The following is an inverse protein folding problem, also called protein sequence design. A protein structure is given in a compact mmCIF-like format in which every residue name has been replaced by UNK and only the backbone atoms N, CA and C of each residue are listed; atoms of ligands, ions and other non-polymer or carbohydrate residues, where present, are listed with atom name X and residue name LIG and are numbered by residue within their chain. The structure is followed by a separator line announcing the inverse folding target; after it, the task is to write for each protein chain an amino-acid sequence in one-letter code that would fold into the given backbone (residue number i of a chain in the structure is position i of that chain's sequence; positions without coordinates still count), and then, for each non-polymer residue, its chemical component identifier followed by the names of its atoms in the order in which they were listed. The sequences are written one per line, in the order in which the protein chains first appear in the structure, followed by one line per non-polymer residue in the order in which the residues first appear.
data_IF_990154380702
#
_entry.id   IF_990154380702
#
_cell.length_a   1.000
_cell.length_b   1.000
_cell.length_c   1.000
_cell.angle_alpha   90.00
_cell.angle_beta   90.00
_cell.angle_gamma   90.00
#
_symmetry.space_group_name_H-M   'P 1'
#
loop_
_entity.id
_entity.type
_entity.pdbx_description
1 polymer ?
#
# COMPACT_ATOMS: atom_id res chain seq x y z
N UNK A 1 33.99 -13.48 -9.56
CA UNK A 1 33.01 -14.21 -8.26
C UNK A 1 32.61 -13.19 -8.14
N UNK A 2 31.28 -13.00 -8.21
CA UNK A 2 29.95 -11.81 -7.14
C UNK A 2 30.03 -11.85 -6.15
N UNK A 3 30.62 -11.11 -4.81
CA UNK A 3 30.69 -11.09 -3.37
C UNK A 3 29.46 -10.90 -3.10
N UNK A 4 28.81 -9.72 -3.47
CA UNK A 4 26.86 -9.55 -3.06
C UNK A 4 26.44 -9.20 -4.19
N UNK A 5 25.35 -9.01 -3.85
CA UNK A 5 24.18 -8.17 -5.05
C UNK A 5 23.28 -6.67 -4.31
N UNK A 6 23.57 -5.44 -4.74
CA UNK A 6 23.25 -4.19 -4.50
C UNK A 6 21.83 -4.03 -5.26
N UNK A 7 20.70 -3.95 -4.40
CA UNK A 7 19.23 -4.05 -5.37
C UNK A 7 19.21 -5.22 -6.14
N UNK A 8 18.13 -5.27 -6.96
CA UNK A 8 17.76 -3.99 -7.28
C UNK A 8 16.02 -3.22 -6.49
N UNK A 9 15.80 -2.46 -6.60
CA UNK A 9 15.02 -1.82 -5.76
C UNK A 9 13.29 -2.26 -5.65
N UNK A 10 12.64 -2.42 -7.06
CA UNK A 10 11.28 -2.70 -7.43
C UNK A 10 11.32 -4.50 -6.71
N UNK A 11 9.98 -4.37 -6.15
CA UNK A 11 9.58 -5.72 -5.78
C UNK A 11 9.56 -6.97 -6.91
N UNK A 12 8.98 -6.82 -7.59
CA UNK A 12 9.01 -7.50 -8.73
C UNK A 12 10.38 -8.18 -9.36
N UNK A 13 11.19 -7.24 -9.28
CA UNK A 13 12.22 -7.46 -9.54
C UNK A 13 13.66 -8.32 -8.76
N UNK A 14 13.46 -7.95 -7.69
CA UNK A 14 14.35 -8.32 -6.60
C UNK A 14 13.82 -9.02 -6.35
N UNK A 15 12.29 -10.09 -6.51
CA UNK A 15 11.73 -11.23 -5.94
C UNK A 15 12.16 -12.65 -7.07
N UNK A 16 12.95 -12.92 -8.40
CA UNK A 16 13.63 -13.49 -8.83
C UNK A 16 15.20 -13.46 -8.72
N UNK A 17 16.00 -12.17 -8.40
CA UNK A 17 17.11 -12.22 -7.75
C UNK A 17 17.61 -12.66 -6.81
N UNK A 18 16.58 -12.35 -5.58
CA UNK A 18 16.89 -12.71 -3.97
C UNK A 18 16.85 -14.56 -4.11
N UNK A 19 15.68 -15.04 -5.31
CA UNK A 19 15.93 -16.09 -4.93
C UNK A 19 16.56 -17.11 -5.64
N UNK A 20 17.51 -16.82 -6.55
CA UNK A 20 18.70 -17.29 -7.57
C UNK A 20 19.64 -16.98 -5.94
N UNK A 21 19.74 -15.91 -5.81
CA UNK A 21 21.35 -15.66 -4.71
C UNK A 21 21.16 -16.60 -3.55
N UNK A 22 19.80 -16.75 -2.91
CA UNK A 22 19.23 -17.58 -2.36
C UNK A 22 20.30 -18.91 -2.48
N UNK A 23 19.73 -19.76 -3.69
CA UNK A 23 20.57 -20.63 -4.17
C UNK A 23 22.32 -20.59 -4.27
N UNK A 24 22.65 -19.88 -4.84
CA UNK A 24 24.03 -19.56 -5.01
C UNK A 24 24.74 -18.96 -3.67
N UNK A 25 24.02 -19.04 -2.44
CA UNK A 25 24.63 -18.54 -1.76
C UNK A 25 25.32 -16.95 -1.26
N UNK A 26 25.14 -16.01 -2.47
CA UNK A 26 24.95 -14.86 -2.31
C UNK A 26 24.55 -13.70 -1.66
N UNK A 27 24.93 -12.83 -0.70
CA UNK A 27 23.71 -12.02 0.38
C UNK A 27 23.41 -10.71 -1.12
N UNK A 28 22.48 -10.67 -0.84
CA UNK A 28 21.89 -9.30 -1.57
C UNK A 28 21.38 -8.53 -0.24
N UNK A 29 21.76 -7.15 -0.59
CA UNK A 29 21.05 -6.00 0.20
C UNK A 29 20.31 -5.13 -1.06
N UNK A 30 19.39 -4.48 -0.45
CA UNK A 30 18.64 -3.60 -1.31
C UNK A 30 18.25 -2.49 0.15
N UNK A 31 17.90 -1.34 -0.38
CA UNK A 31 17.13 -0.72 -0.12
C UNK A 31 14.92 -0.23 -0.45
N UNK A 32 14.84 -1.33 -1.16
CA UNK A 32 13.88 -1.67 -1.82
C UNK A 32 13.09 -3.20 -1.01
N UNK A 33 12.30 -3.68 -1.78
CA UNK A 33 11.81 -5.56 -1.42
C UNK A 33 11.01 -4.67 0.00
N UNK A 34 10.10 -3.76 -0.27
CA UNK A 34 9.22 -3.51 0.90
C UNK A 34 7.70 -4.42 1.04
N UNK A 35 7.47 -5.17 0.02
CA UNK A 35 6.34 -5.74 0.03
C UNK A 35 6.45 -7.00 1.26
N UNK A 36 5.32 -7.52 2.12
CA UNK A 36 5.24 -8.37 3.11
C UNK A 36 5.70 -9.39 2.54
N UNK A 37 5.87 -10.14 1.49
CA UNK A 37 6.09 -11.31 1.37
C UNK A 37 7.53 -11.87 1.37
N UNK A 38 8.50 -10.67 0.85
CA UNK A 38 9.87 -11.25 1.83
C UNK A 38 10.48 -11.36 2.81
N UNK A 39 9.48 -11.46 3.92
CA UNK A 39 9.35 -11.78 4.91
C UNK A 39 9.77 -13.22 5.25
N UNK A 40 9.74 -14.06 4.46
CA UNK A 40 9.61 -15.29 4.21
C UNK A 40 11.38 -15.80 3.99
N UNK A 41 11.88 -15.37 4.69
CA UNK A 41 13.77 -15.92 4.88
C UNK A 41 13.75 -17.11 4.51
N UNK A 42 13.49 -18.42 5.36
CA UNK A 42 13.83 -19.61 5.51
C UNK A 42 13.27 -20.46 4.35
N UNK A 43 12.20 -19.86 3.30
CA UNK A 43 11.89 -20.60 2.07
C UNK A 43 11.94 -19.87 1.27
N UNK A 44 11.95 -18.98 1.13
CA UNK A 44 12.33 -18.13 -0.67
C UNK A 44 13.03 -16.93 -0.56
N UNK A 45 14.28 -16.67 0.68
CA UNK A 45 14.76 -15.74 0.46
C UNK A 45 16.01 -15.37 1.37
N UNK A 46 16.65 -16.68 1.63
CA UNK A 46 17.81 -16.43 2.47
C UNK A 46 18.86 -16.00 2.99
N UNK A 47 19.18 -15.42 1.86
CA UNK A 47 20.28 -14.30 2.06
C UNK A 47 19.58 -12.67 1.34
N UNK A 48 18.50 -12.41 1.38
CA UNK A 48 18.13 -10.86 1.08
C UNK A 48 18.43 -10.14 2.52
N UNK A 49 19.02 -9.31 2.09
CA UNK A 49 19.24 -8.10 3.80
C UNK A 49 18.25 -6.66 3.18
N UNK A 50 17.07 -6.23 3.75
CA UNK A 50 16.72 -5.00 3.66
C UNK A 50 16.97 -4.14 4.28
N UNK A 51 17.73 -2.90 3.81
CA UNK A 51 18.31 -1.79 4.56
C UNK A 51 17.03 -0.97 4.73
N UNK A 52 16.22 -0.71 4.41
CA UNK A 52 14.48 -0.12 4.10
C UNK A 52 13.08 -0.98 5.61
N UNK A 53 12.55 -0.21 5.86
CA UNK A 53 11.60 -0.44 6.39
C UNK A 53 10.34 -1.41 5.24
N UNK A 54 9.47 -2.46 5.85
CA UNK A 54 8.49 -3.16 4.99
C UNK A 54 7.02 -2.41 5.05
N UNK A 55 6.71 -2.25 4.66
CA UNK A 55 4.74 -1.75 4.57
C UNK A 55 4.38 -2.28 5.56
N UNK A 56 4.65 -3.39 6.23
CA UNK A 56 4.32 -3.84 7.64
C UNK A 56 4.48 -3.08 8.61
N UNK A 57 5.30 -2.28 8.42
CA UNK A 57 5.63 -1.19 9.70
C UNK A 57 4.26 -0.07 9.59
N UNK A 58 4.07 0.25 8.63
CA UNK A 58 2.98 1.19 8.26
C UNK A 58 1.63 0.41 8.44
N UNK A 59 0.81 -0.73 8.10
CA UNK A 59 0.16 -0.87 8.75
C UNK A 59 -0.26 -1.87 10.73
N UNK A 60 1.00 -1.72 10.77
CA UNK A 60 1.00 -1.85 12.12
C UNK A 60 1.44 -0.11 13.17
N UNK A 61 1.85 0.79 12.61
CA UNK A 61 1.30 2.09 13.11
C UNK A 61 -0.12 2.46 12.77
N UNK A 62 -0.44 2.14 11.82
CA UNK A 62 -1.83 2.45 11.22
C UNK A 62 -3.10 1.68 12.71
N UNK A 63 -2.58 0.69 12.68
CA UNK A 63 -3.39 -0.53 13.95
C UNK A 63 -2.83 -0.04 15.23
N UNK A 64 -1.84 0.46 15.69
CA UNK A 64 -1.77 1.20 16.94
C UNK A 64 -2.60 2.63 17.18
N UNK A 65 -2.69 3.13 15.93
CA UNK A 65 -3.34 4.59 15.43
C UNK A 65 -4.98 4.50 16.14
N UNK A 66 -5.53 3.36 15.15
CA UNK A 66 -7.20 3.23 15.30
C UNK A 66 -7.10 2.68 16.68
N UNK A 67 -6.47 1.39 17.36
CA UNK A 67 -6.46 1.22 18.52
C UNK A 67 -6.30 2.35 19.64
N UNK A 68 -5.28 3.36 19.54
CA UNK A 68 -5.52 3.99 20.32
C UNK A 68 -6.32 5.14 20.65
N UNK A 69 -7.48 5.33 19.15
CA UNK A 69 -8.73 6.21 19.29
C UNK A 69 -10.01 5.10 19.19
N UNK A 70 -9.56 4.10 19.68
CA UNK A 70 -11.06 3.42 19.70
C UNK A 70 -11.39 2.52 18.37
N UNK A 71 -11.19 3.05 17.04
CA UNK A 71 -11.62 2.58 16.07
C UNK A 71 -11.39 1.42 15.48
N UNK A 72 -12.46 0.94 15.19
CA UNK A 72 -12.66 -0.49 14.66
C UNK A 72 -13.24 -1.01 13.21
N UNK A 73 -13.38 0.27 12.68
CA UNK A 73 -13.46 -0.26 10.95
C UNK A 73 -13.24 1.18 10.18
N UNK A 74 -12.04 0.46 9.01
CA UNK A 74 -11.80 1.46 8.53
C UNK A 74 -12.00 1.48 6.81
N UNK A 75 -11.93 2.67 6.05
CA UNK A 75 -12.13 1.80 4.59
C UNK A 75 -10.53 1.86 3.87
N UNK A 76 -10.29 1.23 3.21
CA UNK A 76 -9.24 1.33 2.18
C UNK A 76 -8.67 1.46 0.45
N UNK A 77 -9.02 2.56 0.49
CA UNK A 77 -9.08 2.81 -1.11
C UNK A 77 -7.55 3.55 -1.46
N UNK A 78 -7.26 2.48 -2.47
CA UNK A 78 -5.68 2.78 -3.10
C UNK A 78 -5.63 2.52 -5.18
N UNK A 79 -4.51 3.09 -5.22
CA UNK A 79 -4.43 3.46 -7.13
C UNK A 79 -3.75 1.58 -7.03
N UNK A 80 -4.33 0.83 -7.77
CA UNK A 80 -3.96 -0.41 -8.26
C UNK A 80 -3.45 -0.01 -9.92
N UNK A 81 -2.60 -0.62 -10.58
CA UNK A 81 -3.21 -1.19 -12.21
C UNK A 81 -3.99 -2.53 -12.49
N UNK A 82 -5.20 -2.54 -13.89
CA UNK A 82 -5.70 -2.79 -14.13
C UNK A 82 -4.87 -4.48 -13.93
N UNK A 83 -5.85 -5.80 -13.71
CA UNK A 83 -4.75 -7.13 -13.77
C UNK A 83 -4.62 -7.52 -14.95
N UNK A 84 -4.92 -7.03 -16.19
CA UNK A 84 -4.82 -7.55 -17.55
C UNK A 84 -3.35 -6.11 -17.98
N UNK A 85 -3.03 -5.22 -17.42
CA UNK A 85 -1.60 -4.50 -17.42
C UNK A 85 -0.38 -5.18 -17.07
N UNK A 86 0.54 -5.43 -17.67
CA UNK A 86 1.97 -5.34 -18.18
C UNK A 86 2.63 -4.90 -16.97
N UNK A 87 1.83 -3.86 -16.25
CA UNK A 87 2.76 -3.02 -15.01
C UNK A 87 2.45 -3.68 -13.64
N UNK A 88 1.83 -5.28 -13.33
CA UNK A 88 1.64 -5.55 -12.38
C UNK A 88 0.75 -4.72 -11.66
N UNK A 89 0.72 -5.41 -9.66
CA UNK A 89 0.33 -4.27 -8.74
C UNK A 89 1.23 -3.24 -8.50
N UNK A 90 0.76 -1.81 -8.25
CA UNK A 90 1.12 -0.76 -7.68
C UNK A 90 1.84 -1.04 -6.18
N UNK A 91 2.59 -0.38 -5.69
CA UNK A 91 3.32 -0.10 -4.64
C UNK A 91 2.14 0.55 -3.59
N UNK A 92 1.14 1.12 -3.83
CA UNK A 92 0.05 1.35 -3.15
C UNK A 92 -0.72 -0.07 -2.82
N UNK A 93 -0.92 -1.14 -3.91
CA UNK A 93 -1.53 -2.00 -3.57
C UNK A 93 -0.38 -2.76 -2.35
N UNK A 94 0.73 -3.02 -2.36
CA UNK A 94 1.23 -3.81 -1.56
C UNK A 94 1.19 -2.72 -0.28
N UNK A 95 1.40 -1.71 -0.21
CA UNK A 95 1.18 -1.07 1.13
C UNK A 95 -0.20 -1.26 1.56
N UNK A 96 -1.09 -1.04 0.96
CA UNK A 96 -2.70 -1.25 1.42
C UNK A 96 -3.04 -2.95 1.65
N UNK A 97 -2.40 -3.56 1.02
CA UNK A 97 -2.23 -5.08 1.48
C UNK A 97 -1.65 -5.70 2.58
N UNK A 98 -0.74 -4.76 3.32
CA UNK A 98 -0.06 -5.00 4.42
C UNK A 98 0.05 -4.21 5.46
N UNK A 99 -1.44 -3.34 5.02
CA UNK A 99 -2.57 -2.64 6.56
C UNK A 99 -3.66 -3.35 6.34
N UNK A 100 -4.05 -4.30 5.70
CA UNK A 100 -5.23 -4.65 5.33
C UNK A 100 -4.76 -6.20 6.35
N UNK A 101 -3.82 -6.68 5.68
CA UNK A 101 -3.33 -7.63 7.10
C UNK A 101 -2.83 -7.56 8.19
N UNK A 102 -2.64 -6.35 8.81
CA UNK A 102 -2.25 -6.04 10.35
C UNK A 102 -3.28 -5.51 10.67
N UNK A 103 -4.64 -4.77 10.09
CA UNK A 103 -5.87 -4.74 10.57
C UNK A 103 -7.11 -6.00 10.70
N UNK A 104 -6.29 -7.26 10.85
CA UNK A 104 -7.14 -8.58 10.63
C UNK A 104 -7.89 -8.74 9.65
N UNK A 105 -7.90 -8.47 8.10
CA UNK A 105 -9.28 -8.75 7.17
C UNK A 105 -10.38 -7.81 8.08
N UNK A 106 -10.19 -6.60 8.81
CA UNK A 106 -11.60 -6.44 8.84
C UNK A 106 -12.22 -5.12 7.81
N UNK A 107 -11.45 -4.73 7.20
CA UNK A 107 -11.42 -3.39 6.41
C UNK A 107 -12.02 -3.30 4.71
N UNK A 108 -13.06 -2.67 5.33
CA UNK A 108 -13.63 -2.70 3.77
C UNK A 108 -12.56 -2.70 2.98
N UNK A 109 -12.11 -2.72 1.43
CA UNK A 109 -10.99 -1.81 0.67
C UNK A 109 -11.77 -2.02 -0.84
N UNK A 110 -10.95 -1.25 -1.73
CA UNK A 110 -11.30 -0.93 -2.91
C UNK A 110 -10.63 -0.50 -3.74
N UNK A 111 -9.89 -0.78 -4.95
CA UNK A 111 -9.07 -0.47 -5.76
C UNK A 111 -9.62 0.37 -7.02
N UNK A 112 -9.07 1.59 -7.08
CA UNK A 112 -9.16 2.28 -8.66
C UNK A 112 -7.90 2.54 -9.56
N UNK A 113 -7.78 2.74 -10.62
CA UNK A 113 -6.85 3.00 -11.50
C UNK A 113 -7.01 4.59 -11.65
N UNK A 114 -5.97 5.04 -11.04
CA UNK A 114 -5.18 6.89 -11.06
C UNK A 114 -5.26 7.23 -12.64
N UNK A 115 -5.28 6.45 -13.61
CA UNK A 115 -4.83 6.85 -14.76
C UNK A 115 -5.84 7.08 -15.57
N UNK A 116 -7.23 5.84 -15.50
CA UNK A 116 -8.50 6.37 -16.11
C UNK A 116 -9.28 6.56 -15.68
N UNK A 117 -9.92 6.72 -14.36
CA UNK A 117 -10.57 7.26 -13.36
C UNK A 117 -10.87 8.85 -13.89
N UNK A 118 -11.84 9.21 -13.35
CA UNK A 118 -12.80 10.41 -13.48
C UNK A 118 -13.56 10.59 -12.24
N UNK A 119 -13.49 11.96 -12.21
CA UNK A 119 -14.29 12.52 -10.75
C UNK A 119 -15.45 11.85 -10.34
N UNK A 120 -16.12 11.44 -11.35
CA UNK A 120 -17.60 10.32 -11.15
C UNK A 120 -17.29 9.31 -10.14
N UNK A 121 -16.13 8.83 -10.79
CA UNK A 121 -15.60 7.54 -9.91
C UNK A 121 -15.27 7.60 -9.16
N UNK A 122 -14.30 8.34 -8.71
CA UNK A 122 -14.12 9.11 -7.07
C UNK A 122 -15.68 9.14 -6.14
N UNK A 123 -16.67 10.16 -6.79
CA UNK A 123 -17.76 10.25 -6.25
C UNK A 123 -18.24 8.74 -5.63
N UNK A 124 -18.52 7.90 -6.83
CA UNK A 124 -18.63 6.59 -6.68
C UNK A 124 -17.99 5.97 -5.59
N UNK A 125 -17.02 6.05 -5.43
CA UNK A 125 -16.13 5.13 -4.30
C UNK A 125 -16.20 5.51 -3.20
N UNK A 126 -16.26 7.45 -2.93
CA UNK A 126 -16.34 7.98 -1.94
C UNK A 126 -18.27 7.61 -1.22
N UNK A 127 -18.92 7.11 -1.78
CA UNK A 127 -20.29 7.12 -1.58
C UNK A 127 -20.34 5.16 -1.20
N UNK A 128 -19.76 4.73 -1.89
CA UNK A 128 -19.54 3.38 -1.19
C UNK A 128 -19.04 3.12 0.07
N UNK A 129 -17.64 3.80 -0.02
CA UNK A 129 -17.26 4.14 1.60
C UNK A 129 -17.73 4.90 2.47
N UNK A 130 -18.54 5.47 2.43
CA UNK A 130 -19.40 6.14 3.58
C UNK A 130 -20.47 5.51 3.61
N UNK A 131 -20.52 4.24 3.26
CA UNK A 131 -22.01 3.43 3.68
C UNK A 131 -21.36 2.39 4.72
N UNK A 132 -19.91 2.32 5.05
CA UNK A 132 -19.33 1.30 5.74
C UNK A 132 -17.99 1.69 6.37
N UNK A 133 -17.63 2.94 6.60
CA UNK A 133 -16.41 2.69 7.58
C UNK A 133 -17.03 4.51 7.60
N UNK A 134 -16.15 5.37 8.23
CA UNK A 134 -15.79 7.09 8.76
C UNK A 134 -14.56 6.83 8.75
N UNK A 135 -13.72 6.05 8.79
CA UNK A 135 -12.44 6.52 8.69
C UNK A 135 -12.00 5.84 7.22
N UNK A 136 -11.71 6.53 6.58
CA UNK A 136 -10.70 5.84 5.17
C UNK A 136 -9.38 6.48 5.07
N UNK A 137 -8.60 5.25 4.65
CA UNK A 137 -7.08 5.38 4.56
C UNK A 137 -6.99 5.36 2.78
N UNK A 138 -6.34 5.90 2.40
CA UNK A 138 -5.85 6.09 0.87
C UNK A 138 -4.28 6.21 0.08
N UNK A 139 -3.99 5.60 -0.50
CA UNK A 139 -2.63 5.40 -1.18
C UNK A 139 -3.18 6.01 -2.74
N UNK A 140 -2.63 6.90 -3.14
CA UNK A 140 -2.82 7.58 -4.73
C UNK A 140 -1.28 8.41 -4.95
N UNK A 141 -1.19 8.84 -6.12
CA UNK A 141 -0.30 10.14 -6.21
C UNK A 141 -1.11 11.81 -5.22
N UNK A 142 -0.33 12.68 -5.46
CA UNK A 142 -1.13 13.59 -4.81
C UNK A 142 -1.97 14.39 -5.27
N UNK A 143 -1.88 14.21 -6.58
CA UNK A 143 -3.12 14.88 -7.37
C UNK A 143 -4.14 14.29 -7.30
N UNK A 144 -4.66 12.81 -7.30
CA UNK A 144 -5.27 12.43 -6.95
C UNK A 144 -5.97 12.20 -6.12
N UNK A 145 -4.81 12.04 -4.63
CA UNK A 145 -5.56 12.28 -3.36
C UNK A 145 -6.27 13.88 -3.31
N UNK A 146 -5.74 14.76 -3.91
CA UNK A 146 -6.11 16.19 -3.49
C UNK A 146 -8.03 15.96 -4.25
N UNK A 147 -7.69 15.68 -5.99
CA UNK A 147 -9.27 15.08 -6.37
C UNK A 147 -9.98 14.30 -5.26
N UNK A 148 -9.51 13.51 -4.99
CA UNK A 148 -10.56 12.71 -4.29
C UNK A 148 -11.13 13.62 -2.70
N UNK A 149 -10.15 14.21 -2.32
CA UNK A 149 -10.47 15.08 -1.03
C UNK A 149 -11.48 16.36 -1.87
N UNK A 150 -11.39 17.22 -2.61
CA UNK A 150 -12.49 17.56 -3.69
C UNK A 150 -13.34 17.59 -3.96
N UNK A 151 -13.70 16.30 -3.97
CA UNK A 151 -14.92 15.17 -4.59
C UNK A 151 -15.65 15.14 -3.23
N UNK A 152 -14.62 14.78 -1.96
CA UNK A 152 -15.44 14.54 -0.51
C UNK A 152 -15.86 15.76 -0.28
N UNK A 153 -15.21 17.36 -0.57
CA UNK A 153 -15.96 18.54 -0.14
C UNK A 153 -17.14 18.89 -0.37
N UNK A 154 -17.18 18.29 -1.81
CA UNK A 154 -18.45 18.40 -2.60
C UNK A 154 -19.45 17.91 -1.94
N UNK A 155 -19.75 16.41 -1.52
CA UNK A 155 -20.50 15.10 -0.80
C UNK A 155 -20.82 15.89 0.70
N UNK A 156 -19.74 16.93 1.22
CA UNK A 156 -20.07 16.99 2.41
C UNK A 156 -19.15 16.96 3.51
N UNK A 157 -18.35 15.26 3.09
CA UNK A 157 -17.82 14.94 3.87
C UNK A 157 -16.62 15.26 4.80
N UNK A 158 -16.05 16.49 4.46
CA UNK A 158 -15.20 17.12 4.95
C UNK A 158 -15.26 18.12 6.24
N UNK A 159 -16.47 18.76 5.85
CA UNK A 159 -16.80 19.79 6.89
C UNK A 159 -18.03 19.31 7.93
N UNK A 160 -18.57 18.10 7.31
CA UNK A 160 -19.41 17.50 8.53
C UNK A 160 -18.56 17.19 10.15
N UNK A 161 -17.70 16.70 9.72
CA UNK A 161 -16.46 16.11 11.54
C UNK A 161 -16.50 14.58 11.34
N UNK A 162 -17.35 14.12 10.37
CA UNK A 162 -17.82 12.91 11.10
C UNK A 162 -16.58 11.54 10.28
N UNK A 163 -16.46 11.75 8.93
CA UNK A 163 -14.96 11.57 9.11
C UNK A 163 -13.54 11.87 9.09
N UNK A 164 -12.31 10.43 8.96
CA UNK A 164 -11.26 11.22 9.26
C UNK A 164 -10.50 10.66 7.62
N UNK A 165 -9.95 11.28 6.81
CA UNK A 165 -9.22 10.99 5.95
C UNK A 165 -7.57 10.56 6.66
N UNK A 166 -6.85 9.67 6.34
CA UNK A 166 -5.44 9.21 6.06
C UNK A 166 -4.88 9.43 4.61
N UNK A 167 -3.82 9.99 4.31
CA UNK A 167 -3.49 9.64 3.27
C UNK A 167 -1.77 8.97 3.62
N UNK A 168 -1.17 7.94 2.96
CA UNK A 168 -0.33 7.30 3.09
C UNK A 168 0.62 7.59 1.87
N UNK A 169 1.70 8.82 2.55
CA UNK A 169 2.25 8.87 0.72
C UNK A 169 4.03 8.04 1.42
N UNK A 170 4.46 7.20 -0.43
CA UNK A 170 4.95 6.37 -0.19
C UNK A 170 6.03 6.70 -0.84
N UNK A 171 6.28 8.16 -1.23
CA UNK A 171 7.64 9.00 -1.44
C UNK A 171 6.90 9.73 -2.42
N UNK A 172 7.72 11.50 -1.98
CA UNK A 172 7.23 12.80 -2.48
C UNK A 172 9.03 12.70 -4.00
N UNK A 173 8.38 12.59 -5.00
CA UNK A 173 9.19 12.47 -5.95
C UNK A 173 8.33 13.06 -7.34
#
# INVERSE_FOLDING_TARGET
MHHAFLGPVCDYAIAPVARYAGVWGIPVLTTGGQADAFRHKGEHYPTLTRMMGSHRLVGEALRHILQGFGWTTAALIYHNHAMESSKGHSECHFTLSAVFSALNKTSVHKSFNQETNNLNDYRNLLEFVSRSARIVVMCANSTTIREILLAAEELGMVDSGEYVFFSIELSSR
#
